data_IF_904617854198
#
_entry.id   IF_904617854198
#
_cell.length_a   1.000
_cell.length_b   1.000
_cell.length_c   1.000
_cell.angle_alpha   90.00
_cell.angle_beta   90.00
_cell.angle_gamma   90.00
#
_symmetry.space_group_name_H-M   'P 1'
#
loop_
_entity.id
_entity.type
_entity.pdbx_description
1 polymer ?
#
# COMPACT_ATOMS: atom_id res chain seq x y z
N UNK A 1 3.21 -45.81 -39.27
CA UNK A 1 4.46 -47.11 -38.89
C UNK A 1 5.59 -46.39 -37.91
N UNK A 2 5.71 -45.63 -36.99
CA UNK A 2 5.88 -44.92 -35.87
C UNK A 2 6.37 -45.40 -35.05
N UNK A 3 5.55 -46.10 -34.44
CA UNK A 3 5.67 -46.08 -32.73
C UNK A 3 5.69 -47.08 -32.05
N UNK A 4 7.38 -47.76 -32.50
CA UNK A 4 7.81 -49.24 -32.08
C UNK A 4 9.27 -48.98 -32.01
N UNK A 5 9.83 -47.64 -31.33
CA UNK A 5 11.17 -47.27 -31.09
C UNK A 5 11.31 -46.62 -29.93
N UNK A 6 10.70 -46.30 -29.32
CA UNK A 6 11.08 -46.10 -27.60
C UNK A 6 11.00 -47.39 -26.89
N UNK A 7 12.54 -47.37 -26.57
CA UNK A 7 12.56 -48.24 -25.50
C UNK A 7 12.03 -47.24 -24.44
N UNK A 8 11.42 -47.66 -23.26
CA UNK A 8 10.88 -46.66 -22.22
C UNK A 8 12.33 -45.84 -21.78
N UNK A 9 12.27 -44.84 -22.34
CA UNK A 9 12.92 -43.40 -21.97
C UNK A 9 12.30 -43.18 -20.95
N UNK A 10 13.39 -43.43 -19.57
CA UNK A 10 13.06 -42.43 -18.55
C UNK A 10 12.72 -40.99 -18.46
N UNK A 11 11.67 -40.23 -18.35
CA UNK A 11 10.64 -39.43 -19.00
C UNK A 11 12.18 -38.32 -17.15
N UNK A 12 12.27 -39.02 -16.59
CA UNK A 12 13.04 -38.05 -15.32
C UNK A 12 14.54 -38.82 -15.46
N UNK A 13 15.25 -39.12 -16.54
CA UNK A 13 16.65 -39.03 -16.38
C UNK A 13 17.05 -38.10 -17.22
N UNK A 14 18.85 -37.54 -16.92
CA UNK A 14 19.24 -36.81 -17.21
C UNK A 14 19.82 -36.58 -18.53
N UNK A 15 19.55 -37.74 -19.47
CA UNK A 15 19.57 -37.96 -21.03
C UNK A 15 18.62 -37.46 -21.66
N UNK A 16 17.55 -37.81 -21.30
CA UNK A 16 15.93 -37.20 -21.72
C UNK A 16 16.31 -35.64 -21.48
N UNK A 17 16.38 -35.31 -20.10
CA UNK A 17 16.33 -34.01 -19.85
C UNK A 17 17.16 -33.25 -20.95
N UNK A 18 18.55 -33.39 -20.80
CA UNK A 18 19.68 -32.71 -22.22
C UNK A 18 18.78 -32.74 -23.93
N UNK A 19 18.36 -33.91 -24.25
CA UNK A 19 17.56 -34.04 -24.95
C UNK A 19 16.36 -33.15 -25.78
N UNK A 20 15.49 -32.78 -24.50
CA UNK A 20 14.60 -31.80 -24.28
C UNK A 20 14.65 -30.27 -24.27
N UNK A 21 16.54 -30.26 -23.58
CA UNK A 21 16.99 -28.81 -23.55
C UNK A 21 17.01 -28.20 -25.04
N UNK A 22 17.76 -29.30 -25.79
CA UNK A 22 18.69 -29.64 -27.04
C UNK A 22 17.41 -29.42 -28.40
N UNK A 23 15.90 -29.87 -28.25
CA UNK A 23 14.91 -29.37 -28.84
C UNK A 23 14.67 -27.85 -28.72
N UNK A 24 14.56 -27.46 -27.40
CA UNK A 24 14.13 -25.92 -27.19
C UNK A 24 14.81 -25.05 -27.87
N UNK A 25 16.45 -25.63 -28.07
CA UNK A 25 17.77 -24.96 -28.40
C UNK A 25 17.49 -25.01 -29.85
N UNK A 26 17.21 -25.47 -30.71
CA UNK A 26 17.08 -25.21 -31.99
C UNK A 26 15.93 -24.52 -32.72
N UNK A 27 14.97 -24.22 -31.24
CA UNK A 27 14.20 -23.20 -32.29
C UNK A 27 14.50 -21.43 -31.79
N UNK A 28 14.95 -21.16 -32.89
CA UNK A 28 15.56 -19.84 -32.63
C UNK A 28 14.30 -18.94 -32.82
N UNK A 29 13.50 -18.92 -33.60
CA UNK A 29 11.91 -17.90 -33.62
C UNK A 29 10.76 -18.98 -33.22
N UNK A 30 9.77 -18.36 -32.14
CA UNK A 30 8.84 -18.91 -32.11
C UNK A 30 7.41 -18.08 -32.82
N UNK A 31 6.86 -18.54 -33.62
CA UNK A 31 5.67 -17.94 -34.03
C UNK A 31 4.66 -19.42 -34.27
N UNK A 32 3.37 -18.76 -34.56
CA UNK A 32 2.04 -19.57 -34.47
C UNK A 32 2.21 -20.95 -34.77
N UNK A 33 2.67 -21.38 -36.16
CA UNK A 33 2.95 -23.44 -36.07
C UNK A 33 3.74 -23.72 -35.55
N UNK A 34 4.90 -23.32 -34.59
CA UNK A 34 5.74 -24.11 -34.00
C UNK A 34 5.47 -23.75 -32.06
N UNK A 35 4.54 -23.07 -31.75
CA UNK A 35 3.98 -22.45 -30.72
C UNK A 35 3.91 -23.28 -29.69
N UNK A 36 2.80 -24.17 -30.00
CA UNK A 36 2.28 -25.63 -29.36
C UNK A 36 3.53 -26.58 -28.71
N UNK A 37 4.18 -27.22 -30.20
CA UNK A 37 5.42 -27.87 -29.52
C UNK A 37 6.61 -27.08 -28.62
N UNK A 38 6.86 -25.71 -28.87
CA UNK A 38 7.74 -25.14 -27.82
C UNK A 38 6.71 -24.93 -26.13
N UNK A 39 5.51 -24.99 -26.32
CA UNK A 39 4.45 -25.41 -24.95
C UNK A 39 4.89 -26.26 -24.39
N UNK A 40 4.90 -27.74 -25.17
CA UNK A 40 5.09 -28.85 -24.56
C UNK A 40 6.69 -28.61 -23.85
N UNK A 41 7.79 -28.30 -24.51
CA UNK A 41 8.84 -28.12 -24.34
C UNK A 41 9.12 -27.55 -23.06
N UNK A 42 8.69 -26.30 -22.67
CA UNK A 42 8.55 -25.67 -21.64
C UNK A 42 8.19 -26.58 -20.33
N UNK A 43 6.35 -27.22 -20.78
CA UNK A 43 6.17 -28.11 -19.85
C UNK A 43 6.98 -28.96 -19.38
N UNK A 44 7.81 -30.29 -20.08
CA UNK A 44 8.57 -31.25 -19.82
C UNK A 44 9.77 -30.56 -19.04
N UNK A 45 10.41 -29.30 -19.60
CA UNK A 45 11.76 -28.53 -18.96
C UNK A 45 11.06 -28.81 -17.40
N UNK A 46 9.82 -27.73 -17.15
CA UNK A 46 9.48 -27.32 -15.99
C UNK A 46 8.94 -28.82 -14.96
N UNK A 47 8.50 -29.98 -15.70
CA UNK A 47 8.11 -31.27 -14.59
C UNK A 47 9.03 -31.98 -14.37
N UNK A 48 10.29 -31.62 -15.53
CA UNK A 48 11.73 -32.35 -15.26
C UNK A 48 12.27 -31.88 -13.74
N UNK A 49 12.21 -30.28 -14.50
CA UNK A 49 12.96 -29.91 -12.87
C UNK A 49 12.38 -29.80 -11.94
N UNK A 50 11.20 -29.64 -11.54
CA UNK A 50 10.65 -29.24 -10.21
C UNK A 50 10.63 -30.96 -9.86
N UNK A 51 10.77 -32.13 -10.42
CA UNK A 51 11.38 -33.08 -10.05
C UNK A 51 12.99 -33.06 -9.73
N UNK A 52 13.79 -32.79 -10.23
CA UNK A 52 14.57 -33.19 -10.26
C UNK A 52 15.33 -31.97 -8.98
N UNK A 53 14.49 -30.93 -8.38
CA UNK A 53 14.94 -30.59 -7.34
C UNK A 53 14.77 -30.93 -6.17
N UNK A 54 13.48 -31.97 -6.31
CA UNK A 54 13.65 -32.78 -4.62
C UNK A 54 14.12 -34.17 -5.06
N UNK A 55 14.22 -34.70 -5.62
CA UNK A 55 14.46 -36.19 -5.92
C UNK A 55 16.12 -36.85 -6.62
N UNK A 56 16.65 -35.64 -7.50
CA UNK A 56 18.01 -36.22 -8.47
C UNK A 56 18.30 -34.98 -8.43
N UNK A 57 18.81 -34.55 -7.53
CA UNK A 57 20.00 -33.01 -7.93
C UNK A 57 20.96 -32.91 -9.13
N UNK A 58 21.07 -34.15 -10.08
CA UNK A 58 22.28 -33.99 -11.14
C UNK A 58 21.25 -33.53 -12.20
N UNK A 59 20.10 -33.30 -12.01
CA UNK A 59 19.10 -32.83 -13.23
C UNK A 59 19.01 -31.30 -12.83
N UNK A 60 19.20 -31.27 -12.08
CA UNK A 60 19.12 -29.48 -11.27
C UNK A 60 20.39 -28.93 -11.73
N UNK A 61 21.43 -29.78 -11.79
CA UNK A 61 22.63 -29.87 -12.21
C UNK A 61 22.63 -29.30 -13.65
N UNK A 62 22.28 -30.43 -14.11
CA UNK A 62 22.25 -30.03 -15.36
C UNK A 62 21.57 -28.87 -16.30
N UNK A 63 20.04 -28.83 -15.34
CA UNK A 63 19.31 -27.26 -15.74
C UNK A 63 20.34 -26.24 -15.60
N UNK A 64 20.98 -25.75 -14.61
CA UNK A 64 22.28 -24.85 -14.19
C UNK A 64 22.87 -25.07 -15.12
N UNK A 65 24.11 -25.99 -15.73
CA UNK A 65 24.86 -26.10 -16.91
C UNK A 65 24.29 -25.80 -18.04
N UNK A 66 23.31 -26.15 -18.46
CA UNK A 66 22.44 -25.52 -19.85
C UNK A 66 21.98 -24.54 -19.77
N UNK A 67 22.42 -23.37 -18.98
CA UNK A 67 21.52 -21.57 -18.74
C UNK A 67 20.02 -22.10 -18.78
N UNK A 68 19.35 -23.05 -18.83
CA UNK A 68 17.87 -23.26 -19.23
C UNK A 68 16.89 -21.86 -19.05
N UNK A 69 17.16 -21.05 -18.10
CA UNK A 69 16.31 -19.99 -17.26
C UNK A 69 16.67 -18.51 -18.67
N UNK A 70 17.93 -18.77 -19.44
CA UNK A 70 18.86 -17.88 -20.51
C UNK A 70 17.49 -17.86 -21.67
N UNK A 71 17.28 -19.23 -22.15
CA UNK A 71 17.07 -19.96 -23.14
C UNK A 71 15.43 -19.54 -22.94
N UNK A 72 14.35 -19.47 -21.67
CA UNK A 72 12.89 -18.52 -21.54
C UNK A 72 13.43 -17.37 -22.19
N UNK A 73 14.12 -16.46 -21.56
CA UNK A 73 14.51 -15.21 -21.75
C UNK A 73 14.42 -15.12 -23.37
N UNK A 74 15.35 -15.85 -24.32
CA UNK A 74 15.51 -15.65 -25.41
C UNK A 74 14.25 -15.97 -26.16
N UNK A 75 13.58 -16.92 -25.81
CA UNK A 75 12.19 -16.98 -26.39
C UNK A 75 11.28 -16.20 -26.13
N UNK A 76 11.20 -15.62 -24.67
CA UNK A 76 10.48 -13.80 -24.54
C UNK A 76 10.65 -13.17 -25.84
N UNK A 77 12.11 -13.09 -26.17
CA UNK A 77 12.55 -11.98 -26.80
C UNK A 77 12.61 -12.03 -28.19
N UNK A 78 12.71 -13.44 -28.71
CA UNK A 78 12.16 -13.73 -30.39
C UNK A 78 10.77 -14.47 -30.40
N UNK A 79 9.80 -14.14 -29.78
CA UNK A 79 8.40 -14.02 -29.81
C UNK A 79 8.03 -13.39 -30.95
N UNK A 80 7.34 -13.87 -32.56
CA UNK A 80 7.12 -12.78 -33.40
C UNK A 80 5.48 -13.02 -32.90
N UNK A 81 5.06 -12.33 -31.73
CA UNK A 81 3.13 -12.16 -31.62
C UNK A 81 2.50 -13.66 -31.38
N UNK A 82 3.81 -14.32 -31.28
CA UNK A 82 2.92 -16.14 -31.06
C UNK A 82 2.13 -16.30 -29.80
N UNK A 83 2.16 -15.34 -29.70
CA UNK A 83 1.54 -15.12 -27.32
C UNK A 83 1.92 -16.58 -27.05
N UNK A 84 3.12 -16.69 -26.90
CA UNK A 84 3.72 -17.74 -26.21
C UNK A 84 4.35 -17.15 -24.12
N UNK A 85 3.94 -15.88 -24.53
CA UNK A 85 4.14 -15.30 -23.32
C UNK A 85 3.68 -15.49 -21.66
N UNK A 86 2.25 -15.89 -21.97
CA UNK A 86 1.42 -15.98 -21.11
C UNK A 86 1.67 -17.96 -20.25
N UNK A 87 1.77 -18.78 -21.51
CA UNK A 87 2.07 -20.39 -20.95
C UNK A 87 3.47 -20.02 -20.99
N UNK A 88 4.72 -19.35 -21.37
CA UNK A 88 5.90 -19.21 -20.69
C UNK A 88 5.94 -18.57 -18.90
N UNK A 89 5.06 -17.51 -19.09
CA UNK A 89 4.94 -16.73 -17.51
C UNK A 89 4.23 -18.25 -16.13
N UNK A 90 3.24 -19.03 -16.98
CA UNK A 90 2.45 -19.93 -16.18
C UNK A 90 3.34 -21.04 -15.64
N UNK A 91 4.12 -21.21 -16.78
CA UNK A 91 4.90 -22.44 -16.55
C UNK A 91 6.37 -22.26 -15.47
N UNK A 92 6.84 -20.98 -16.01
CA UNK A 92 7.81 -20.64 -14.88
C UNK A 92 7.14 -20.35 -13.48
N UNK A 93 6.15 -19.48 -13.21
CA UNK A 93 5.37 -19.57 -11.65
C UNK A 93 5.11 -20.95 -11.32
N UNK A 94 4.67 -21.97 -11.95
CA UNK A 94 4.28 -23.34 -11.11
C UNK A 94 6.14 -23.76 -10.97
N UNK A 95 6.85 -23.78 -11.79
CA UNK A 95 8.70 -23.68 -11.46
C UNK A 95 8.66 -23.34 -10.23
N UNK A 96 8.96 -22.37 -9.80
CA UNK A 96 9.49 -21.51 -8.95
C UNK A 96 8.51 -21.46 -7.58
N UNK A 97 7.19 -21.88 -7.91
CA UNK A 97 6.07 -21.91 -6.83
C UNK A 97 6.57 -23.47 -5.85
N UNK A 98 7.04 -24.45 -6.90
CA UNK A 98 7.45 -25.88 -6.45
C UNK A 98 8.69 -26.18 -5.89
N UNK A 99 9.90 -25.28 -6.26
CA UNK A 99 10.86 -25.38 -5.94
C UNK A 99 11.04 -25.13 -4.82
N UNK A 100 11.77 -26.05 -3.77
CA UNK A 100 12.36 -26.00 -2.53
C UNK A 100 13.60 -26.13 -2.10
N UNK A 101 14.27 -26.37 -2.71
CA UNK A 101 16.16 -26.33 -2.66
C UNK A 101 16.48 -25.03 -2.90
N UNK A 102 17.72 -24.61 -1.42
CA UNK A 102 18.34 -23.51 -1.22
C UNK A 102 18.86 -22.87 -2.85
N UNK A 103 19.25 -23.79 -3.46
CA UNK A 103 20.23 -23.70 -4.71
C UNK A 103 19.49 -23.71 -5.62
N UNK A 104 18.84 -23.98 -5.73
CA UNK A 104 17.84 -23.97 -6.64
C UNK A 104 17.03 -22.39 -6.90
N UNK A 105 16.59 -21.53 -5.35
CA UNK A 105 16.20 -20.31 -5.16
C UNK A 105 17.12 -19.26 -5.80
N UNK A 106 18.57 -19.68 -5.26
CA UNK A 106 19.51 -19.09 -5.46
C UNK A 106 20.02 -18.85 -6.75
N UNK A 107 20.18 -19.74 -7.39
CA UNK A 107 19.87 -20.10 -8.94
C UNK A 107 19.39 -19.22 -9.51
N UNK A 108 17.94 -19.29 -9.52
CA UNK A 108 17.14 -18.55 -10.17
C UNK A 108 17.21 -17.20 -10.28
N UNK A 109 17.24 -16.53 -8.89
CA UNK A 109 17.61 -15.18 -8.26
C UNK A 109 19.15 -14.75 -8.83
N UNK A 110 19.86 -15.22 -8.89
CA UNK A 110 21.51 -14.46 -9.03
C UNK A 110 21.84 -13.68 -10.32
N UNK A 111 21.56 -14.72 -11.27
CA UNK A 111 22.06 -14.51 -12.79
C UNK A 111 20.77 -13.48 -13.43
N UNK A 112 19.82 -12.87 -13.02
CA UNK A 112 19.41 -11.56 -13.53
C UNK A 112 18.25 -12.08 -14.59
N UNK A 113 18.17 -13.09 -15.01
CA UNK A 113 16.90 -14.12 -15.79
C UNK A 113 15.75 -13.93 -15.25
N UNK A 114 14.95 -13.98 -14.13
CA UNK A 114 14.05 -13.54 -13.50
C UNK A 114 14.00 -11.95 -13.98
N UNK A 115 15.16 -11.01 -13.19
CA UNK A 115 14.61 -9.82 -13.62
C UNK A 115 14.27 -9.22 -14.98
N UNK A 116 15.35 -9.70 -16.29
CA UNK A 116 14.86 -9.62 -17.25
C UNK A 116 14.06 -10.07 -17.74
N UNK A 117 13.29 -11.52 -17.57
CA UNK A 117 11.96 -11.76 -18.05
C UNK A 117 10.05 -10.79 -16.82
N UNK A 118 10.71 -10.75 -15.78
CA UNK A 118 10.31 -9.46 -14.98
C UNK A 118 10.16 -8.35 -16.01
N UNK A 119 11.30 -7.37 -16.15
CA UNK A 119 11.64 -6.65 -17.48
C UNK A 119 10.63 -6.35 -18.59
N UNK A 120 10.61 -7.67 -18.78
CA UNK A 120 9.80 -7.66 -20.39
C UNK A 120 8.95 -6.40 -20.95
N UNK A 121 8.58 -5.87 -22.19
CA UNK A 121 8.01 -5.21 -22.13
C UNK A 121 6.39 -6.23 -23.00
N UNK A 122 5.77 -6.59 -22.12
CA UNK A 122 4.85 -7.27 -22.41
C UNK A 122 3.83 -6.34 -22.92
N UNK A 123 2.62 -6.66 -23.79
CA UNK A 123 1.36 -6.23 -24.12
C UNK A 123 -0.02 -6.58 -23.18
N UNK A 124 -0.11 -5.13 -22.19
CA UNK A 124 -1.74 -6.02 -21.57
C UNK A 124 -2.53 -5.48 -22.21
N UNK A 125 -3.33 -6.07 -23.22
CA UNK A 125 -4.27 -5.99 -24.05
C UNK A 125 -5.89 -6.00 -24.08
N UNK A 126 -6.04 -6.35 -22.50
CA UNK A 126 -7.79 -6.81 -21.83
C UNK A 126 -7.73 -8.43 -22.01
N UNK A 127 -6.62 -8.97 -22.14
CA UNK A 127 -6.53 -10.60 -22.09
C UNK A 127 -5.63 -11.40 -21.00
N UNK A 128 -5.84 -12.47 -20.50
CA UNK A 128 -5.89 -13.39 -19.80
C UNK A 128 -4.18 -12.92 -19.07
N UNK A 129 -3.54 -12.40 -20.25
CA UNK A 129 -1.79 -12.12 -19.38
C UNK A 129 -1.34 -11.57 -18.21
N UNK A 130 -2.30 -10.48 -18.11
CA UNK A 130 -1.82 -9.75 -16.95
C UNK A 130 -1.95 -10.56 -15.36
N UNK A 131 -3.12 -11.84 -15.56
CA UNK A 131 -3.11 -12.91 -14.50
C UNK A 131 -1.83 -13.74 -14.26
N UNK A 132 -1.39 -14.11 -15.71
CA UNK A 132 -0.20 -14.94 -15.98
C UNK A 132 0.95 -14.02 -14.78
N UNK A 133 0.90 -12.93 -15.40
CA UNK A 133 1.94 -12.14 -14.86
C UNK A 133 2.39 -11.85 -13.25
N UNK A 134 0.95 -11.30 -12.80
CA UNK A 134 0.72 -10.96 -11.81
C UNK A 134 0.79 -12.54 -10.68
N UNK A 135 0.64 -14.10 -11.34
CA UNK A 135 0.65 -15.44 -10.59
C UNK A 135 2.04 -15.18 -10.47
N UNK A 136 3.07 -14.88 -11.52
CA UNK A 136 4.26 -15.38 -11.73
C UNK A 136 5.45 -14.11 -10.52
N UNK A 137 5.07 -13.05 -10.64
CA UNK A 137 5.50 -11.53 -9.56
C UNK A 137 4.95 -12.40 -8.17
N UNK A 138 4.19 -12.86 -8.17
CA UNK A 138 3.66 -13.71 -7.13
C UNK A 138 4.03 -14.80 -6.30
N UNK A 139 4.70 -15.94 -7.71
CA UNK A 139 5.40 -16.92 -6.94
C UNK A 139 7.03 -16.52 -6.85
N UNK A 140 7.93 -15.55 -7.47
CA UNK A 140 8.77 -14.78 -7.12
C UNK A 140 8.66 -14.56 -5.55
N UNK A 141 7.99 -13.64 -5.25
CA UNK A 141 7.40 -13.34 -3.68
C UNK A 141 7.40 -14.23 -2.92
N UNK A 142 6.95 -15.23 -3.43
CA UNK A 142 6.83 -16.56 -2.19
C UNK A 142 8.06 -16.84 -1.77
N UNK A 143 9.46 -17.01 -2.67
CA UNK A 143 10.80 -17.62 -2.20
C UNK A 143 11.65 -16.33 -1.70
N UNK A 144 11.06 -15.02 -1.62
CA UNK A 144 11.93 -14.26 -1.21
C UNK A 144 11.77 -14.29 0.13
N UNK A 145 13.25 -13.87 0.69
CA UNK A 145 13.56 -13.80 2.36
C UNK A 145 14.56 -12.55 2.47
N UNK A 146 14.65 -12.07 3.53
CA UNK A 146 16.10 -11.29 3.97
C UNK A 146 16.98 -11.58 3.36
N UNK A 147 17.49 -13.02 2.97
CA UNK A 147 18.76 -13.29 2.09
C UNK A 147 18.56 -13.15 0.82
N UNK A 148 17.51 -13.51 0.15
CA UNK A 148 17.80 -13.83 -1.33
C UNK A 148 16.68 -12.80 -1.85
N UNK A 149 16.21 -11.68 -1.31
CA UNK A 149 15.48 -10.40 -1.85
C UNK A 149 16.93 -9.46 -2.95
N UNK A 150 17.97 -9.37 -1.82
CA UNK A 150 19.33 -9.09 -2.32
C UNK A 150 19.97 -9.14 -3.93
N UNK A 151 19.50 -10.35 -4.39
CA UNK A 151 19.47 -11.18 -5.60
C UNK A 151 18.58 -10.54 -6.84
N UNK A 152 17.63 -9.86 -6.50
CA UNK A 152 16.58 -9.15 -7.43
C UNK A 152 16.97 -8.07 -7.13
N UNK A 153 17.68 -7.00 -6.72
CA UNK A 153 17.98 -6.04 -6.69
C UNK A 153 19.21 -5.68 -7.19
N UNK A 154 19.04 -4.17 -8.03
CA UNK A 154 20.37 -3.49 -8.72
C UNK A 154 20.85 -2.43 -7.71
N UNK A 155 22.40 -2.79 -6.93
CA UNK A 155 22.94 -2.06 -6.20
C UNK A 155 23.60 -0.93 -7.01
N UNK A 156 23.95 0.30 -6.97
CA UNK A 156 25.34 0.65 -7.46
C UNK A 156 25.60 2.19 -6.21
N UNK A 157 26.76 1.44 -5.77
CA UNK A 157 27.44 2.66 -4.59
C UNK A 157 26.86 1.92 -3.66
N UNK A 158 26.07 2.78 -2.34
CA UNK A 158 25.30 2.61 -1.26
C UNK A 158 23.53 2.62 -1.66
N UNK A 159 23.66 2.61 -3.24
CA UNK A 159 21.98 2.59 -2.98
C UNK A 159 21.10 2.17 -3.88
N UNK A 160 20.16 1.27 -3.59
CA UNK A 160 19.00 0.23 -5.05
C UNK A 160 18.79 1.04 -5.88
N UNK A 161 19.21 0.84 -7.44
CA UNK A 161 18.89 1.60 -8.40
C UNK A 161 17.81 1.23 -8.73
N UNK A 162 17.76 -0.41 -8.77
CA UNK A 162 16.42 -1.07 -9.55
C UNK A 162 15.78 -2.04 -8.65
N UNK A 163 14.70 -2.21 -8.80
CA UNK A 163 13.87 -3.23 -7.92
C UNK A 163 12.91 -3.68 -9.23
N UNK A 164 13.29 -4.28 -9.85
CA UNK A 164 12.26 -4.88 -10.82
C UNK A 164 10.53 -5.69 -10.83
N UNK A 165 10.74 -6.24 -9.19
CA UNK A 165 9.81 -7.06 -9.27
C UNK A 165 8.90 -6.13 -8.25
N UNK A 166 9.26 -5.07 -7.64
CA UNK A 166 8.07 -4.29 -7.03
C UNK A 166 7.86 -3.39 -7.85
N UNK A 167 9.09 -2.54 -9.01
CA UNK A 167 8.03 -1.29 -9.15
C UNK A 167 7.20 -2.32 -10.29
N UNK A 168 7.49 -3.13 -10.85
CA UNK A 168 6.47 -3.96 -12.43
C UNK A 168 5.27 -4.21 -11.22
N UNK A 169 5.16 -4.88 -9.66
CA UNK A 169 3.64 -5.57 -9.24
C UNK A 169 3.24 -3.66 -8.78
N UNK A 170 3.77 -2.74 -8.47
CA UNK A 170 2.71 -1.94 -8.44
C UNK A 170 2.17 -0.64 -10.04
N UNK A 171 2.97 -1.27 -10.76
CA UNK A 171 1.67 -0.67 -12.16
C UNK A 171 0.24 -1.48 -11.86
N UNK A 172 0.26 -2.84 -11.27
CA UNK A 172 -0.89 -3.14 -11.23
C UNK A 172 -1.92 -3.42 -9.94
N UNK A 173 -1.35 -2.37 -8.66
CA UNK A 173 -1.59 -1.86 -7.67
C UNK A 173 -3.20 -1.45 -7.94
N UNK A 174 -3.89 -1.03 -8.88
CA UNK A 174 -5.35 -0.43 -8.95
C UNK A 174 -5.65 -1.42 -10.54
N UNK A 175 -5.50 -2.33 -10.37
CA UNK A 175 -6.14 -2.90 -11.52
C UNK A 175 -7.69 -3.24 -11.51
N UNK A 176 -8.46 -3.32 -12.39
CA UNK A 176 -9.77 -3.75 -12.32
C UNK A 176 -10.45 -4.80 -11.35
N UNK A 177 -9.45 -6.29 -11.54
CA UNK A 177 -9.78 -7.34 -11.40
C UNK A 177 -9.48 -7.50 -9.80
N UNK A 178 -10.30 -7.32 -9.15
CA UNK A 178 -10.08 -7.83 -6.93
C UNK A 178 -8.74 -8.66 -6.87
N UNK A 179 -8.75 -9.81 -7.86
CA UNK A 179 -8.00 -10.94 -7.31
C UNK A 179 -6.69 -10.30 -7.70
N UNK A 180 -6.21 -9.90 -8.75
CA UNK A 180 -4.68 -8.96 -8.89
C UNK A 180 -4.51 -8.27 -7.84
N UNK A 181 -5.08 -7.18 -7.48
CA UNK A 181 -5.45 -6.15 -6.41
C UNK A 181 -4.69 -7.08 -5.36
N UNK A 182 -5.33 -8.34 -4.43
CA UNK A 182 -5.18 -8.74 -3.35
C UNK A 182 -3.32 -9.33 -3.59
N UNK A 183 -3.30 -9.97 -4.94
CA UNK A 183 -1.95 -10.75 -5.21
C UNK A 183 -0.95 -9.29 -5.14
N UNK A 184 -1.22 -8.24 -5.47
CA UNK A 184 -0.44 -7.34 -5.64
C UNK A 184 -0.01 -7.00 -4.23
N UNK A 185 -0.97 -6.62 -3.23
CA UNK A 185 -1.12 -6.23 -2.20
C UNK A 185 -0.46 -7.23 -1.28
N UNK A 186 -0.28 -8.32 -1.39
CA UNK A 186 0.22 -9.49 -0.61
C UNK A 186 1.74 -9.50 -0.80
N UNK A 187 2.14 -9.43 -2.57
CA UNK A 187 3.33 -9.23 -2.45
C UNK A 187 4.13 -7.83 -1.85
N UNK A 188 4.02 -6.83 -1.91
CA UNK A 188 4.31 -5.53 -1.49
C UNK A 188 4.25 -6.03 0.33
N UNK A 189 3.13 -6.56 0.66
CA UNK A 189 3.31 -6.44 2.22
C UNK A 189 4.78 -7.61 2.33
N UNK A 190 4.90 -8.52 1.88
CA UNK A 190 5.72 -9.75 1.93
C UNK A 190 7.64 -8.51 1.70
N UNK A 191 7.53 -7.97 0.79
CA UNK A 191 8.51 -6.88 0.51
C UNK A 191 9.12 -6.15 1.80
N UNK A 192 7.73 -5.47 2.13
CA UNK A 192 8.26 -4.28 3.31
C UNK A 192 8.41 -5.56 4.24
N UNK A 193 8.19 -6.84 5.08
CA UNK A 193 8.41 -7.57 5.92
C UNK A 193 9.34 -7.98 5.82
N UNK A 194 10.37 -8.28 4.77
CA UNK A 194 11.74 -8.73 4.25
C UNK A 194 12.55 -7.87 3.93
N UNK A 195 12.47 -6.44 3.53
CA UNK A 195 13.17 -5.32 3.21
C UNK A 195 14.51 -4.92 4.09
N UNK A 196 15.27 -4.94 3.96
CA UNK A 196 16.64 -4.51 4.54
C UNK A 196 16.54 -2.56 4.48
N UNK A 197 17.46 -1.98 5.15
CA UNK A 197 17.68 -0.52 4.83
C UNK A 197 18.09 0.12 3.89
N UNK A 198 18.52 -0.64 2.59
CA UNK A 198 18.75 -0.06 1.38
C UNK A 198 17.56 -0.09 0.57
N UNK A 199 17.21 -0.66 0.58
CA UNK A 199 15.74 -1.36 -0.10
C UNK A 199 14.82 -0.25 0.10
N UNK A 200 14.37 -0.16 1.40
CA UNK A 200 13.67 0.51 2.30
C UNK A 200 13.73 2.00 2.02
N UNK A 201 14.81 2.22 1.96
CA UNK A 201 15.69 3.86 1.18
C UNK A 201 14.73 3.92 -0.26
N UNK A 202 15.26 2.70 -0.82
CA UNK A 202 14.32 2.87 -2.41
C UNK A 202 13.15 3.01 -2.69
N UNK A 203 12.38 2.25 -1.39
CA UNK A 203 11.00 2.12 -1.47
C UNK A 203 10.37 3.83 -0.93
N UNK A 204 10.82 4.38 0.00
CA UNK A 204 11.03 5.59 0.29
C UNK A 204 11.20 7.20 -0.37
N UNK A 205 12.16 6.53 -1.72
CA UNK A 205 12.31 7.93 -2.57
C UNK A 205 11.27 7.89 -3.43
N UNK A 206 11.49 9.23 -3.70
CA UNK A 206 10.49 9.57 -5.33
C UNK A 206 11.43 8.84 -6.35
N UNK A 207 10.68 8.57 -7.63
CA UNK A 207 9.06 8.36 -7.59
C UNK A 207 7.90 7.16 -7.10
N UNK A 208 9.30 5.87 -6.64
CA UNK A 208 8.82 4.90 -5.36
C UNK A 208 7.62 5.29 -4.82
N UNK A 209 7.42 5.98 -4.19
CA UNK A 209 6.78 6.68 -2.32
C UNK A 209 5.68 7.12 -3.14
N UNK A 210 5.59 7.48 -4.02
CA UNK A 210 4.40 8.31 -4.85
C UNK A 210 3.01 6.79 -4.09
N UNK A 211 3.50 6.12 -4.68
CA UNK A 211 2.66 5.28 -4.22
C UNK A 211 1.61 5.36 -2.94
N UNK A 212 2.46 5.67 -1.97
CA UNK A 212 1.20 6.42 -0.75
C UNK A 212 1.13 6.81 -0.83
N UNK A 213 1.13 8.38 -1.28
CA UNK A 213 -0.07 9.44 -1.66
C UNK A 213 -0.74 9.22 -2.72
N UNK A 214 -0.43 8.34 -3.45
CA UNK A 214 -1.79 7.71 -4.15
C UNK A 214 -2.57 6.76 -3.79
N UNK A 215 -2.43 5.98 -2.93
CA UNK A 215 -3.46 5.11 -2.04
C UNK A 215 -4.08 5.84 -1.47
N UNK A 216 -3.54 7.37 -0.29
CA UNK A 216 -4.25 8.04 0.12
C UNK A 216 -5.55 8.88 -0.92
N UNK A 217 -4.97 9.41 -2.02
CA UNK A 217 -5.67 10.06 -3.18
C UNK A 217 -7.17 8.67 -3.24
N UNK A 218 -6.55 8.08 -3.66
CA UNK A 218 -8.19 7.18 -3.88
C UNK A 218 -8.82 6.69 -3.34
N UNK A 219 -8.37 6.26 -1.91
CA UNK A 219 -9.03 6.49 -0.47
C UNK A 219 -9.80 7.26 -0.58
N UNK A 220 -9.90 9.02 -0.66
CA UNK A 220 -9.87 9.96 -0.73
C UNK A 220 -11.02 10.17 -2.03
N UNK A 221 -10.68 9.68 -3.18
CA UNK A 221 -11.71 8.94 -4.04
C UNK A 221 -13.15 8.57 -3.94
N UNK A 222 -12.84 7.88 -3.11
CA UNK A 222 -13.98 6.70 -2.22
C UNK A 222 -14.84 7.55 -1.20
N UNK A 223 -14.01 8.42 -0.72
CA UNK A 223 -14.96 9.12 0.30
C UNK A 223 -15.86 10.38 -0.36
N UNK A 224 -15.31 10.91 -1.23
CA UNK A 224 -16.01 11.72 -2.67
C UNK A 224 -17.13 11.09 -3.15
N UNK A 225 -17.12 9.45 -3.39
CA UNK A 225 -17.94 8.83 -4.19
C UNK A 225 -19.11 8.49 -2.82
N UNK A 226 -18.86 8.06 -1.73
CA UNK A 226 -19.56 8.00 -0.66
C UNK A 226 -20.48 9.09 -0.38
N UNK A 227 -20.33 10.30 -0.41
CA UNK A 227 -20.63 11.39 -0.08
C UNK A 227 -21.76 12.11 -1.08
N UNK A 228 -21.15 11.57 -2.17
CA UNK A 228 -22.18 12.19 -3.22
C UNK A 228 -23.53 10.80 -3.28
N UNK A 229 -23.28 9.89 -3.35
CA UNK A 229 -24.31 8.71 -3.03
C UNK A 229 -25.62 9.00 -1.55
N UNK A 230 -24.23 9.70 -0.52
CA UNK A 230 -25.53 10.02 0.53
C UNK A 230 -26.59 11.10 0.51
N UNK A 231 -26.17 12.29 -0.48
CA UNK A 231 -26.41 13.93 -0.76
C UNK A 231 -27.44 13.57 -2.26
N UNK A 232 -27.57 12.56 -3.03
CA UNK A 232 -28.18 12.51 -3.68
C UNK A 232 -29.45 12.82 -3.91
N UNK A 233 -29.52 13.72 -4.98
CA UNK A 233 -31.51 14.08 -4.51
C UNK A 233 -31.88 13.70 -5.61
N UNK A 234 -31.33 12.81 -6.49
CA UNK A 234 -32.54 11.73 -7.65
C UNK A 234 -33.61 11.22 -6.99
N UNK A 235 -34.57 11.06 -7.65
CA UNK A 235 -35.55 9.35 -7.73
C UNK A 235 -34.78 8.07 -7.29
N UNK A 236 -33.51 8.07 -6.68
CA UNK A 236 -32.94 7.04 -6.35
C UNK A 236 -34.16 5.91 -5.30
N UNK A 237 -34.20 4.96 -5.61
CA UNK A 237 -35.08 4.00 -4.80
C UNK A 237 -33.87 3.95 -3.96
N UNK A 238 -35.23 4.20 -2.55
CA UNK A 238 -34.61 3.94 -1.04
C UNK A 238 -33.46 3.16 -1.20
N UNK A 239 -33.86 1.07 -1.62
CA UNK A 239 -32.90 0.50 -1.25
C UNK A 239 -32.00 -0.10 -2.35
N UNK A 240 -31.84 0.89 -3.72
CA UNK A 240 -30.77 0.81 -4.59
C UNK A 240 -29.55 2.14 -3.78
N UNK A 241 -30.54 3.43 -2.76
CA UNK A 241 -29.19 3.78 -2.33
C UNK A 241 -28.56 2.73 -0.77
N UNK A 242 -28.90 2.91 -0.35
CA UNK A 242 -28.57 2.13 0.69
C UNK A 242 -27.09 0.59 0.15
N UNK A 243 -27.62 -0.07 -0.71
CA UNK A 243 -26.98 -1.31 -1.44
C UNK A 243 -25.60 0.09 -1.65
N UNK A 244 -25.63 1.05 -2.51
CA UNK A 244 -24.82 1.77 -3.13
C UNK A 244 -23.98 2.40 -1.76
N UNK A 245 -24.30 2.73 -1.09
CA UNK A 245 -23.48 3.06 0.74
C UNK A 245 -23.18 1.99 1.46
N UNK A 246 -23.63 0.91 1.20
CA UNK A 246 -22.81 -0.60 1.36
C UNK A 246 -21.39 -0.41 1.01
N UNK A 247 -21.63 -0.79 -0.27
CA UNK A 247 -20.92 -1.33 -1.25
C UNK A 247 -19.69 0.15 -0.97
N UNK A 248 -19.63 1.13 -1.41
CA UNK A 248 -18.76 2.04 -1.18
C UNK A 248 -18.42 2.13 0.39
N UNK A 249 -18.64 1.66 1.44
CA UNK A 249 -18.29 1.79 2.50
C UNK A 249 -17.44 0.69 3.19
N UNK A 250 -17.87 -0.72 1.88
CA UNK A 250 -17.19 -1.83 1.92
C UNK A 250 -15.43 -1.45 1.22
N UNK A 251 -15.77 -1.08 0.75
CA UNK A 251 -14.31 -0.57 -0.39
C UNK A 251 -13.71 0.57 0.22
N UNK A 252 -13.87 1.40 0.56
CA UNK A 252 -13.16 2.18 2.15
C UNK A 252 -12.58 1.31 3.05
N UNK A 253 -13.70 0.37 3.46
CA UNK A 253 -12.64 -0.23 4.80
C UNK A 253 -12.11 -1.11 4.33
N UNK A 254 -12.09 -1.82 3.23
CA UNK A 254 -10.87 -2.87 2.64
C UNK A 254 -9.72 -2.01 1.96
N UNK A 255 -9.59 -0.72 1.72
CA UNK A 255 -8.75 0.33 2.02
C UNK A 255 -7.81 0.51 3.24
N UNK A 256 -8.61 1.08 4.15
CA UNK A 256 -8.00 1.38 5.73
C UNK A 256 -7.42 -0.03 6.02
N UNK A 257 -7.92 -1.50 6.12
CA UNK A 257 -7.56 -2.38 6.49
C UNK A 257 -5.95 -2.81 5.52
N UNK A 258 -5.73 -2.52 4.35
CA UNK A 258 -4.62 -2.52 3.69
C UNK A 258 -3.66 -1.58 4.07
N UNK A 259 -4.12 -0.45 4.73
CA UNK A 259 -3.27 0.77 5.41
C UNK A 259 -3.19 0.16 6.82
N UNK A 260 -3.74 -0.38 7.37
CA UNK A 260 -3.31 -0.83 8.58
C UNK A 260 -2.60 -2.16 8.28
N UNK A 261 -2.41 -2.70 7.35
CA UNK A 261 -1.54 -3.74 6.83
C UNK A 261 0.02 -3.60 7.17
N UNK A 262 0.01 -2.05 5.95
CA UNK A 262 1.00 -1.42 6.05
C UNK A 262 1.69 -1.30 6.88
N UNK A 263 0.60 -0.84 7.95
CA UNK A 263 0.93 0.05 9.27
C UNK A 263 1.65 -1.33 10.35
N UNK A 264 1.42 -2.77 10.08
CA UNK A 264 1.62 -3.09 10.85
C UNK A 264 2.98 -3.98 10.91
N UNK A 265 3.23 -3.48 9.67
CA UNK A 265 4.65 -4.11 9.60
C UNK A 265 5.48 -3.79 10.33
N UNK A 266 6.01 -2.24 10.93
CA UNK A 266 6.03 -1.87 12.43
C UNK A 266 7.89 -1.22 12.10
N UNK A 267 7.51 -1.16 10.97
CA UNK A 267 9.10 -0.16 10.14
C UNK A 267 8.99 0.95 10.10
N UNK A 268 9.99 1.74 11.74
CA UNK A 268 9.19 3.18 11.65
C UNK A 268 9.55 4.25 10.18
N UNK A 269 10.07 3.95 9.58
CA UNK A 269 10.32 5.18 8.66
C UNK A 269 8.88 5.09 7.09
N UNK A 270 8.70 3.60 7.41
CA UNK A 270 7.46 3.24 6.52
C UNK A 270 6.10 4.05 7.45
N UNK A 271 6.10 3.60 8.54
CA UNK A 271 5.11 3.60 9.78
C UNK A 271 4.68 5.42 9.36
N UNK A 272 5.91 5.74 9.84
CA UNK A 272 6.15 7.17 9.36
C UNK A 272 5.33 8.55 8.38
N UNK A 273 6.16 7.64 7.06
CA UNK A 273 5.30 8.23 5.76
C UNK A 273 3.90 7.81 5.42
N UNK A 274 3.76 6.55 5.71
CA UNK A 274 2.44 6.63 5.47
C UNK A 274 1.27 7.19 6.59
N UNK A 275 1.61 6.94 7.70
CA UNK A 275 0.82 8.52 8.78
C UNK A 275 0.36 9.79 8.31
N UNK A 276 1.95 10.17 7.71
CA UNK A 276 1.96 11.29 7.30
C UNK A 276 1.02 11.68 6.07
N UNK A 277 1.16 10.75 5.07
CA UNK A 277 -0.12 10.94 4.20
C UNK A 277 -1.39 10.88 3.98
N UNK A 278 -1.41 9.71 5.64
CA UNK A 278 -3.12 9.60 5.75
C UNK A 278 -3.28 11.02 6.38
N UNK A 279 -2.65 11.63 7.08
CA UNK A 279 -2.82 12.98 8.40
C UNK A 279 -3.28 13.90 7.02
N UNK A 280 -2.42 14.35 6.45
CA UNK A 280 -2.02 15.33 5.10
C UNK A 280 -3.19 15.50 4.28
N UNK A 281 -3.51 14.31 3.44
CA UNK A 281 -4.07 13.71 2.29
C UNK A 281 -5.99 13.09 2.49
N UNK A 282 -5.61 12.89 4.10
CA UNK A 282 -7.57 12.74 4.38
C UNK A 282 -7.74 13.69 5.50
N UNK A 283 -7.35 12.86 6.57
CA UNK A 283 -7.56 13.70 8.40
C UNK A 283 -7.85 15.07 8.38
N UNK A 284 -6.96 15.47 7.97
CA UNK A 284 -7.05 17.05 8.24
C UNK A 284 -7.72 17.54 7.49
N UNK A 285 -8.29 17.39 6.30
CA UNK A 285 -9.03 17.88 4.89
C UNK A 285 -10.39 17.50 5.14
N UNK A 286 -10.65 16.18 6.10
CA UNK A 286 -12.09 15.84 6.66
C UNK A 286 -12.48 16.77 7.67
N UNK A 287 -11.22 16.73 9.07
CA UNK A 287 -11.34 17.65 9.88
C UNK A 287 -11.75 19.04 9.76
N UNK A 288 -10.95 19.78 8.74
CA UNK A 288 -11.16 21.05 8.09
C UNK A 288 -12.39 21.52 7.58
N UNK A 289 -13.29 20.45 7.17
CA UNK A 289 -14.69 20.44 6.39
C UNK A 289 -15.63 20.30 7.85
N UNK A 290 -15.08 20.11 8.62
CA UNK A 290 -15.62 20.08 9.98
C UNK A 290 -15.91 21.32 10.40
N UNK A 291 -14.77 22.45 10.28
CA UNK A 291 -14.84 23.59 11.35
C UNK A 291 -15.21 24.75 9.91
N UNK A 292 -15.20 24.90 8.80
CA UNK A 292 -16.09 25.36 7.90
C UNK A 292 -17.43 25.34 7.87
N UNK A 293 -17.61 26.61 8.26
CA UNK A 293 -19.52 26.76 8.05
C UNK A 293 -19.74 26.71 6.18
N UNK A 294 -20.58 26.14 5.57
CA UNK A 294 -20.21 25.98 4.48
C UNK A 294 -21.26 27.23 3.73
N UNK A 295 -20.31 27.87 3.78
CA UNK A 295 -21.37 29.00 3.12
C UNK A 295 -21.17 29.57 1.95
N UNK A 296 -20.32 28.82 0.91
CA UNK A 296 -19.53 29.06 -0.11
C UNK A 296 -18.83 28.15 -0.98
N UNK A 297 -18.10 27.15 -0.63
CA UNK A 297 -17.52 26.25 -1.48
C UNK A 297 -17.59 24.53 -1.52
N UNK A 298 -18.09 24.42 -2.98
CA UNK A 298 -18.69 22.96 -3.32
C UNK A 298 -17.07 22.09 -3.55
N UNK A 299 -16.20 21.87 -2.45
CA UNK A 299 -14.81 21.32 -2.32
C UNK A 299 -14.64 20.66 -1.33
N UNK A 300 -15.55 20.70 -0.12
CA UNK A 300 -15.22 19.90 0.75
C UNK A 300 -16.15 18.70 1.27
N UNK A 301 -15.98 17.76 1.79
CA UNK A 301 -16.40 16.52 2.15
C UNK A 301 -18.00 17.08 3.03
N UNK A 302 -18.93 16.25 3.20
CA UNK A 302 -20.20 16.89 4.31
C UNK A 302 -19.19 16.55 5.42
N UNK A 303 -19.80 17.05 6.59
CA UNK A 303 -19.93 17.07 8.00
C UNK A 303 -20.17 15.20 8.43
N UNK A 304 -21.18 14.87 7.91
CA UNK A 304 -21.38 12.96 8.31
C UNK A 304 -20.52 12.43 7.28
N UNK A 305 -20.18 12.42 6.66
CA UNK A 305 -19.36 11.76 5.69
C UNK A 305 -17.65 11.91 5.98
N UNK A 306 -17.02 13.02 6.91
CA UNK A 306 -16.16 13.43 7.49
C UNK A 306 -16.22 12.74 8.63
N UNK A 307 -17.45 13.00 9.54
CA UNK A 307 -17.36 12.04 11.00
C UNK A 307 -16.90 10.91 10.73
N UNK A 308 -17.91 10.22 9.65
CA UNK A 308 -17.80 9.05 9.73
C UNK A 308 -16.65 8.07 9.35
N UNK A 309 -15.79 8.92 8.17
CA UNK A 309 -15.03 8.53 7.29
C UNK A 309 -13.41 8.54 8.83
N UNK A 310 -13.70 9.79 9.57
CA UNK A 310 -12.72 10.01 10.81
C UNK A 310 -12.70 8.64 11.53
N UNK A 311 -14.18 8.85 12.17
CA UNK A 311 -14.04 7.55 12.59
C UNK A 311 -13.79 6.05 12.59
N UNK A 312 -14.02 5.78 11.28
CA UNK A 312 -13.32 4.38 10.57
C UNK A 312 -12.38 3.92 10.12
N UNK A 313 -11.42 5.25 10.20
CA UNK A 313 -10.12 5.49 10.15
C UNK A 313 -9.49 5.43 11.63
N UNK A 314 -10.08 5.94 12.64
CA UNK A 314 -9.92 5.72 14.02
C UNK A 314 -10.09 4.21 14.61
N UNK A 315 -11.13 3.95 14.52
CA UNK A 315 -11.44 2.01 14.44
C UNK A 315 -10.30 0.97 13.73
N UNK A 316 -10.20 1.15 12.72
CA UNK A 316 -9.34 -0.06 12.05
C UNK A 316 -8.30 0.83 11.76
N UNK A 317 -7.58 1.26 11.70
CA UNK A 317 -6.08 1.44 11.55
C UNK A 317 -5.61 2.34 13.04
N UNK A 318 -6.51 3.20 13.34
CA UNK A 318 -5.91 3.90 15.31
C UNK A 318 -4.41 4.06 15.00
N UNK A 319 -3.69 3.85 16.17
CA UNK A 319 -2.62 4.20 16.37
C UNK A 319 -2.27 5.59 17.25
N UNK A 320 -1.33 5.48 17.42
CA UNK A 320 -1.14 6.77 18.95
C UNK A 320 -1.23 8.23 18.25
N UNK A 321 -0.07 8.22 16.89
CA UNK A 321 -0.27 9.30 16.30
C UNK A 321 -1.57 10.09 15.94
N UNK A 322 -2.71 8.94 15.14
CA UNK A 322 -3.48 9.30 14.10
C UNK A 322 -4.70 10.40 15.44
N UNK A 323 -5.01 9.15 16.17
CA UNK A 323 -5.73 9.43 17.89
C UNK A 323 -5.05 10.61 18.11
N UNK A 324 -4.07 10.77 18.35
CA UNK A 324 -3.72 11.93 19.03
C UNK A 324 -3.68 13.14 18.67
N UNK A 325 -3.55 13.12 17.18
CA UNK A 325 -3.53 13.97 15.68
C UNK A 325 -4.80 14.76 15.97
N UNK A 326 -6.39 13.44 15.81
CA UNK A 326 -7.52 13.79 15.18
C UNK A 326 -8.21 14.23 17.22
N UNK A 327 -7.89 13.87 17.93
CA UNK A 327 -8.03 14.42 19.44
C UNK A 327 -7.66 15.82 19.79
N UNK A 328 -6.72 16.19 19.10
CA UNK A 328 -5.53 17.14 19.27
C UNK A 328 -6.50 18.73 18.39
N UNK A 329 -7.04 17.93 17.30
CA UNK A 329 -7.93 19.25 16.46
C UNK A 329 -9.31 19.16 16.75
N UNK A 330 -9.64 18.54 17.74
CA UNK A 330 -11.68 18.12 17.97
C UNK A 330 -11.26 18.91 19.38
N UNK A 331 -10.51 19.03 20.57
CA UNK A 331 -9.94 19.73 21.61
C UNK A 331 -9.59 20.80 21.59
N UNK A 332 -8.63 21.29 20.60
CA UNK A 332 -8.34 22.60 20.20
C UNK A 332 -9.60 23.60 20.38
N UNK A 333 -10.75 23.27 19.90
CA UNK A 333 -12.07 24.45 19.87
C UNK A 333 -12.17 24.49 21.49
N UNK A 334 -12.23 23.13 21.97
CA UNK A 334 -12.92 23.04 23.69
C UNK A 334 -11.47 24.07 24.66
N UNK A 335 -9.95 24.45 24.50
CA UNK A 335 -9.27 24.28 25.28
C UNK A 335 -9.18 26.13 25.03
N UNK A 336 -9.71 26.61 23.15
CA UNK A 336 -9.85 27.59 23.05
C UNK A 336 -10.91 28.63 23.77
N UNK A 337 -11.95 28.11 23.61
CA UNK A 337 -13.47 27.79 24.34
C UNK A 337 -13.05 28.01 25.78
N UNK A 338 -12.25 28.14 26.66
CA UNK A 338 -11.83 27.86 28.05
C UNK A 338 -11.05 29.02 28.08
N UNK A 339 -10.22 29.48 27.62
CA UNK A 339 -9.45 30.73 27.63
C UNK A 339 -10.10 31.75 27.31
N UNK A 340 -10.78 32.45 26.32
CA UNK A 340 -12.05 33.09 26.37
C UNK A 340 -13.11 33.23 27.36
N UNK A 341 -13.70 31.96 27.68
CA UNK A 341 -14.32 32.40 29.08
C UNK A 341 -13.40 33.03 30.34
N UNK A 342 -12.25 32.47 30.19
CA UNK A 342 -11.14 33.03 31.62
C UNK A 342 -10.93 34.53 31.70
N UNK A 343 -11.06 34.98 30.37
CA UNK A 343 -10.42 36.00 29.87
C UNK A 343 -11.84 37.21 30.20
N UNK A 344 -13.14 36.48 30.09
CA UNK A 344 -14.28 37.63 30.44
C UNK A 344 -14.96 37.61 31.67
N UNK A 345 -13.96 36.79 32.11
CA UNK A 345 -14.45 36.85 33.98
C UNK A 345 -13.69 37.95 34.88
N UNK A 346 -12.57 38.23 34.32
CA UNK A 346 -11.36 39.30 35.12
C UNK A 346 -11.37 40.58 34.19
N UNK A 347 -12.58 41.46 34.42
CA UNK A 347 -11.93 42.62 34.04
C UNK A 347 -11.31 43.48 35.09
N UNK A 348 -10.20 44.27 34.98
CA UNK A 348 -9.11 44.86 35.58
C UNK A 348 -7.93 44.15 35.32
N UNK A 349 -7.27 44.34 34.51
CA UNK A 349 -5.67 45.64 34.43
C UNK A 349 -5.61 45.02 32.94
N UNK A 350 -4.49 46.34 32.60
CA UNK A 350 -4.05 46.55 31.40
C UNK A 350 -2.72 45.38 31.18
N UNK A 351 -2.25 44.28 30.38
CA UNK A 351 -0.80 44.26 29.78
C UNK A 351 -0.81 42.90 28.87
N UNK A 352 -0.99 42.86 27.90
CA UNK A 352 0.44 41.54 26.98
C UNK A 352 0.03 39.91 27.23
N UNK A 353 -1.49 40.05 26.79
CA UNK A 353 -2.38 38.90 27.19
C UNK A 353 -1.88 37.68 26.00
N UNK A 354 -0.48 37.70 25.26
CA UNK A 354 -0.40 36.68 23.63
C UNK A 354 -0.03 35.79 24.48
N UNK A 355 0.63 35.70 25.51
CA UNK A 355 1.26 34.49 26.29
C UNK A 355 0.90 33.13 26.59
N UNK A 356 -0.41 33.38 27.18
CA UNK A 356 -1.53 31.85 27.31
C UNK A 356 -1.31 30.70 25.84
N UNK A 357 -1.59 31.57 24.92
CA UNK A 357 -2.50 30.67 23.60
C UNK A 357 -0.99 30.51 22.81
N UNK A 358 0.02 31.30 22.48
CA UNK A 358 2.09 30.80 22.03
C UNK A 358 2.23 29.53 22.86
N UNK A 359 2.62 29.53 24.37
CA UNK A 359 2.62 28.45 25.35
C UNK A 359 1.99 27.54 25.00
N UNK A 360 0.49 27.19 25.40
CA UNK A 360 -0.42 26.04 24.84
C UNK A 360 -0.32 25.75 23.62
N UNK A 361 -0.36 26.14 22.43
CA UNK A 361 0.69 25.70 20.90
C UNK A 361 1.74 25.26 20.86
N UNK A 362 2.73 25.11 21.55
CA UNK A 362 4.00 25.39 21.75
C UNK A 362 3.96 24.19 22.52
N UNK A 363 3.26 23.82 23.09
CA UNK A 363 2.74 22.75 24.34
C UNK A 363 2.42 21.63 23.31
N UNK A 364 1.65 21.57 22.35
CA UNK A 364 1.04 20.65 21.42
C UNK A 364 1.75 20.30 20.77
N UNK A 365 2.47 21.27 20.05
CA UNK A 365 3.61 21.20 18.71
C UNK A 365 4.89 20.54 19.60
N UNK A 366 5.63 20.91 20.59
CA UNK A 366 6.23 19.93 21.62
C UNK A 366 5.96 18.08 21.74
N UNK A 367 4.12 18.33 21.97
CA UNK A 367 4.00 16.76 22.34
C UNK A 367 3.86 15.99 21.61
N UNK A 368 2.96 16.67 20.13
CA UNK A 368 3.31 15.77 18.49
C UNK A 368 4.31 15.56 18.15
N UNK A 369 5.60 16.65 18.21
CA UNK A 369 7.17 16.35 17.83
C UNK A 369 7.75 15.11 18.93
N UNK A 370 7.15 15.11 19.81
CA UNK A 370 8.07 14.41 21.21
C UNK A 370 7.42 12.99 22.07
N UNK A 371 6.40 12.70 21.01
CA UNK A 371 5.71 10.98 21.36
C UNK A 371 6.95 10.22 20.98
N UNK A 372 7.21 9.86 22.31
CA UNK A 372 9.03 8.82 22.20
C UNK A 372 8.47 7.64 21.24
N UNK A 373 9.08 7.85 20.09
CA UNK A 373 9.61 5.99 19.29
C UNK A 373 10.86 6.33 20.59
N UNK A 374 10.48 5.14 21.57
CA UNK A 374 11.38 4.68 22.12
C UNK A 374 11.92 3.42 21.32
N UNK A 375 12.66 3.73 20.26
CA UNK A 375 14.00 2.96 20.27
C UNK A 375 15.33 3.42 18.99
N UNK A 376 16.01 4.25 19.67
CA UNK A 376 17.44 4.12 19.33
C UNK A 376 17.62 4.58 17.56
N UNK A 377 17.67 5.52 17.16
CA UNK A 377 18.11 5.86 16.24
C UNK A 377 18.27 7.26 15.93
N UNK A 378 19.61 8.25 16.02
CA UNK A 378 20.03 9.37 16.34
C UNK A 378 18.77 10.09 15.17
N UNK A 379 18.83 11.70 15.65
CA UNK A 379 17.70 12.37 14.71
C UNK A 379 18.14 13.14 13.29
N UNK A 380 17.32 12.80 12.18
CA UNK A 380 17.27 13.64 10.88
C UNK A 380 15.76 14.60 11.14
N UNK A 381 15.03 14.50 12.53
CA UNK A 381 13.35 14.52 13.13
C UNK A 381 12.87 15.71 13.02
N UNK A 382 13.88 16.89 12.99
CA UNK A 382 12.97 18.37 13.73
C UNK A 382 12.29 18.63 12.50
N UNK A 383 12.34 18.74 10.91
CA UNK A 383 12.21 20.42 10.23
C UNK A 383 10.52 19.43 9.08
N UNK A 384 10.26 18.15 8.78
CA UNK A 384 8.93 18.46 8.19
C UNK A 384 7.65 18.66 8.75
N UNK A 385 7.52 18.26 9.65
CA UNK A 385 5.93 18.23 10.14
C UNK A 385 5.80 19.56 10.49
N UNK A 386 6.86 20.19 11.50
CA UNK A 386 5.99 22.24 11.64
C UNK A 386 5.90 23.15 10.20
N UNK A 387 6.52 22.29 8.85
CA UNK A 387 6.52 23.44 7.86
C UNK A 387 4.52 23.16 7.69
N UNK A 388 4.41 21.71 7.39
CA UNK A 388 3.23 21.44 7.39
C UNK A 388 2.11 21.71 8.15
N UNK A 389 2.44 21.70 9.51
CA UNK A 389 1.13 21.79 10.55
C UNK A 389 1.58 23.79 10.52
N UNK A 390 2.40 24.75 10.22
CA UNK A 390 2.26 25.80 10.13
C UNK A 390 1.55 25.90 8.71
N UNK A 391 1.61 25.45 7.70
CA UNK A 391 0.60 25.75 6.23
C UNK A 391 -0.49 25.30 6.65
N UNK A 392 -1.30 24.35 7.79
CA UNK A 392 -2.62 23.74 8.05
C UNK A 392 -2.50 24.70 8.67
N UNK A 393 -1.90 25.77 9.91
CA UNK A 393 -2.00 26.57 10.46
C UNK A 393 -2.41 28.13 10.02
N UNK A 394 -1.48 28.28 8.92
CA UNK A 394 -1.63 29.68 8.15
C UNK A 394 -2.79 29.45 7.76
N UNK A 395 -3.60 28.73 7.20
CA UNK A 395 -5.30 28.57 6.98
C UNK A 395 -6.11 28.83 7.64
N UNK A 396 -5.77 29.20 9.03
CA UNK A 396 -6.10 29.66 10.15
C UNK A 396 -5.78 31.08 10.17
N UNK A 397 -6.09 32.22 9.31
CA UNK A 397 -5.76 33.45 9.70
C UNK A 397 -6.58 33.68 11.09
N UNK A 398 -5.83 34.14 12.04
CA UNK A 398 -5.57 34.60 13.71
C UNK A 398 -7.30 35.86 13.36
N UNK A 399 -6.83 36.58 12.69
CA UNK A 399 -7.99 37.78 12.73
C UNK A 399 -9.60 37.60 12.36
N UNK A 400 -10.12 36.67 11.43
CA UNK A 400 -11.23 36.48 11.07
C UNK A 400 -12.08 35.16 11.67
N UNK A 401 -11.20 34.89 12.55
CA UNK A 401 -11.87 33.46 12.76
C UNK A 401 -12.64 33.25 14.43
N UNK A 402 -12.36 34.14 14.87
CA UNK A 402 -13.22 33.88 16.48
C UNK A 402 -14.72 34.63 16.03
N UNK A 403 -15.40 34.78 15.50
CA UNK A 403 -16.50 35.37 15.77
C UNK A 403 -17.83 34.15 15.20
N UNK A 404 -17.87 33.55 14.78
CA UNK A 404 -18.52 32.70 13.59
C UNK A 404 -18.74 31.11 13.59
N UNK A 405 -17.79 30.11 14.45
CA UNK A 405 -17.69 29.16 13.88
C UNK A 405 -17.95 27.79 15.40
N UNK A 406 -18.71 26.99 14.91
CA UNK A 406 -19.70 25.81 15.75
C UNK A 406 -18.69 24.94 15.94
N UNK A 407 -18.29 24.25 16.82
CA UNK A 407 -17.31 22.89 17.09
C UNK A 407 -18.29 21.72 16.89
N UNK A 408 -17.41 20.71 17.14
CA UNK A 408 -18.02 19.14 16.94
C UNK A 408 -19.21 18.83 18.39
N UNK A 409 -19.65 20.48 19.52
CA UNK A 409 -20.38 20.27 19.89
C UNK A 409 -21.63 20.47 18.99
N UNK A 410 -21.98 21.89 17.76
CA UNK A 410 -23.10 21.96 17.24
C UNK A 410 -23.53 20.49 16.80
N UNK A 411 -22.67 20.08 16.22
CA UNK A 411 -23.31 18.71 16.05
C UNK A 411 -23.61 17.62 16.34
N UNK A 412 -23.06 17.65 17.81
CA UNK A 412 -23.46 16.33 19.37
C UNK A 412 -25.31 17.11 19.28
N UNK A 413 -25.26 18.47 19.13
CA UNK A 413 -26.83 19.31 19.53
C UNK A 413 -27.77 19.74 18.33
N UNK A 414 -27.20 19.02 17.12
CA UNK A 414 -28.04 19.00 15.58
C UNK A 414 -29.33 18.31 16.04
N UNK A 415 -30.24 18.99 15.07
CA UNK A 415 -31.73 18.08 15.25
C UNK A 415 -31.62 17.48 13.92
N UNK A 416 -30.30 16.99 12.84
CA UNK A 416 -30.02 16.39 11.70
C UNK A 416 -29.47 15.00 13.08
N UNK A 417 -30.68 13.92 13.17
CA UNK A 417 -30.01 12.80 13.49
C UNK A 417 -28.77 11.88 12.99
N UNK A 418 -28.68 12.25 11.56
CA UNK A 418 -26.66 11.76 11.18
C UNK A 418 -25.84 12.37 11.36
N UNK A 419 -25.97 13.66 11.84
CA UNK A 419 -24.76 14.11 12.42
C UNK A 419 -24.68 13.92 14.01
N UNK A 420 -25.81 14.14 14.41
CA UNK A 420 -26.01 13.45 15.80
C UNK A 420 -25.22 12.11 16.33
N UNK A 421 -25.65 11.01 15.63
CA UNK A 421 -25.43 9.89 15.49
C UNK A 421 -23.49 9.77 15.21
N UNK A 422 -23.57 10.56 14.28
CA UNK A 422 -21.78 10.51 13.80
C UNK A 422 -20.99 10.85 14.40
N UNK A 423 -21.27 12.25 15.34
CA UNK A 423 -20.46 13.06 16.53
C UNK A 423 -20.43 11.87 17.35
N UNK A 424 -21.65 11.16 18.27
CA UNK A 424 -21.52 11.02 19.08
C UNK A 424 -20.77 9.41 18.79
N UNK A 425 -20.58 9.18 18.02
CA UNK A 425 -20.10 7.66 17.47
C UNK A 425 -18.08 8.08 17.27
N UNK A 426 -17.92 8.97 17.19
CA UNK A 426 -16.41 9.56 17.05
C UNK A 426 -16.46 9.84 18.48
N UNK A 427 -16.85 10.12 19.10
CA UNK A 427 -16.54 10.97 20.49
C UNK A 427 -16.76 9.67 21.00
N UNK A 428 -17.16 8.60 20.93
CA UNK A 428 -17.41 7.34 21.18
C UNK A 428 -15.74 6.31 21.34
N UNK A 429 -15.45 6.64 20.00
CA UNK A 429 -14.34 5.62 19.35
C UNK A 429 -13.06 6.46 20.14
N UNK A 430 -13.07 7.51 20.40
CA UNK A 430 -12.20 8.97 21.18
C UNK A 430 -11.96 8.50 22.54
N UNK A 431 -13.21 8.50 23.06
CA UNK A 431 -13.46 7.94 24.98
C UNK A 431 -12.68 6.50 25.16
N UNK A 432 -13.16 5.30 24.24
CA UNK A 432 -12.55 4.28 24.56
C UNK A 432 -10.91 4.02 23.73
N UNK A 433 -10.06 5.15 23.69
CA UNK A 433 -9.04 5.11 23.00
C UNK A 433 -7.96 5.38 24.69
N UNK A 434 -7.55 4.09 24.89
CA UNK A 434 -6.47 3.90 25.93
C UNK A 434 -5.39 5.09 26.01
N UNK A 435 -4.84 5.34 24.23
CA UNK A 435 -3.91 6.13 24.27
C UNK A 435 -4.39 7.79 25.11
N UNK A 436 -6.08 8.63 25.00
CA UNK A 436 -6.05 9.56 25.14
C UNK A 436 -6.37 9.60 27.10
N UNK A 437 -6.49 8.43 27.66
CA UNK A 437 -6.41 8.66 29.25
C UNK A 437 -5.43 9.50 29.54
N UNK A 438 -3.98 9.08 29.16
CA UNK A 438 -2.76 9.71 28.98
C UNK A 438 -2.82 11.54 28.67
N UNK A 439 -3.68 12.13 28.18
CA UNK A 439 -3.96 13.42 27.69
C UNK A 439 -4.93 13.74 29.08
N UNK A 440 -6.03 12.95 29.36
CA UNK A 440 -6.87 13.71 29.82
C UNK A 440 -6.63 13.79 31.55
N UNK A 441 -5.99 12.81 32.23
CA UNK A 441 -5.52 12.92 33.47
C UNK A 441 -4.65 14.22 33.87
N UNK A 442 -4.11 14.68 33.18
CA UNK A 442 -3.51 16.40 33.18
C UNK A 442 -4.10 17.37 32.90
N UNK A 443 -5.44 17.57 32.36
CA UNK A 443 -5.75 18.66 32.11
C UNK A 443 -7.24 18.66 32.93
N UNK A 444 -7.30 17.94 33.73
CA UNK A 444 -8.66 17.75 34.95
C UNK A 444 -8.26 17.96 36.50
N UNK A 445 -6.70 17.87 36.56
CA UNK A 445 -5.85 18.22 37.77
C UNK A 445 -6.03 20.00 37.97
#
# INVERSE_FOLDING_TARGET
MFSSFWRSIDRFSVQHFKCVISELQKVKVVNEHNREYVVDLLQSIVEIVTYGDRQDPLIFECFMEHQVLADFVRILKTNENSKIDAPLLQYLSIMIQNMDSEQAIYYCFSNGYINNIISHPYKFDGGDLASYYVSFLRAISGKINGDTLCLLVKVHGDAVVSFPLYTEALRFAYHEEKMIQTAIRSLVLNIYNVSDDMVYQFILTPPVSEYFSDLVHRLRDLCFCLDTILYDKGEIEIQKRKNGLILQSDKIVDELYYFKDILSVGKPRLTKLVTENLLNGLVFPALFSLLVSKDNDESGLSAVTSLYIVSRLLQIVGGRSIVNNVACVILYHFLNLNATVRSEGNAIDDHDDVKPFAKCLSEIERIICYAPELNGAESITGNYLGAHWEDFMSGFRTDEICSKRRGILEFVFSEDCRLWLASIFLLLILAESKVLQIWIVPCVQ
#
